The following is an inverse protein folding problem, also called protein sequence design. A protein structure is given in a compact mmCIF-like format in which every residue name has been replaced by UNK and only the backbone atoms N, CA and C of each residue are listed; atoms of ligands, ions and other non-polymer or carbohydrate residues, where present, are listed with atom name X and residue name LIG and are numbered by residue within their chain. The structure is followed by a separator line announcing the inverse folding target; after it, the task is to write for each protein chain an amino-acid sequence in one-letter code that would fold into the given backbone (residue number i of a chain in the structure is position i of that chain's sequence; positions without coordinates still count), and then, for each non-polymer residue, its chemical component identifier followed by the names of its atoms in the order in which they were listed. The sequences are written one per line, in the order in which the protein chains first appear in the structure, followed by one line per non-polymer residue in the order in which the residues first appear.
data_IF_589718588136
#
_entry.id   IF_589718588136
#
_cell.length_a   1.000
_cell.length_b   1.000
_cell.length_c   1.000
_cell.angle_alpha   90.00
_cell.angle_beta   90.00
_cell.angle_gamma   90.00
#
_symmetry.space_group_name_H-M   'P 1'
#
loop_
_entity.id
_entity.type
_entity.pdbx_description
1 polymer ?
#
# COMPACT_ATOMS: atom_id res chain seq x y z
N UNK A 1 7.03 -6.00 -17.13
CA UNK A 1 7.00 -5.99 -16.03
C UNK A 1 6.09 -6.53 -14.86
N UNK A 2 5.50 -7.15 -14.08
CA UNK A 2 5.14 -6.94 -13.06
C UNK A 2 5.31 -6.54 -11.34
N UNK A 3 4.46 -5.63 -10.66
CA UNK A 3 5.22 -5.20 -9.31
C UNK A 3 4.13 -5.62 -8.45
N UNK A 4 4.40 -5.91 -7.22
CA UNK A 4 3.08 -6.40 -5.93
C UNK A 4 3.34 -5.29 -5.36
N UNK A 5 1.67 -4.44 -4.52
CA UNK A 5 2.12 -3.21 -3.79
C UNK A 5 1.11 -4.07 -2.56
N UNK A 6 1.65 -3.36 -1.49
CA UNK A 6 0.86 -4.00 0.26
C UNK A 6 0.21 -2.98 0.44
N UNK A 7 -1.02 -2.30 0.69
CA UNK A 7 -1.23 -1.25 1.15
C UNK A 7 -2.51 -1.78 2.39
N UNK A 8 -2.19 -1.18 3.82
CA UNK A 8 -2.93 -0.95 4.29
C UNK A 8 -4.08 -0.24 4.32
N UNK A 9 -5.44 0.05 4.66
CA UNK A 9 -6.64 0.82 4.23
C UNK A 9 -7.40 0.69 5.79
N UNK A 10 -7.48 2.73 6.33
CA UNK A 10 -8.18 1.91 7.23
C UNK A 10 -9.82 2.19 6.99
N UNK A 11 -10.42 1.23 7.40
CA UNK A 11 -11.72 0.80 7.62
C UNK A 11 -12.49 1.89 7.47
N UNK A 12 -12.66 2.64 8.33
CA UNK A 12 -13.89 4.09 8.03
C UNK A 12 -13.28 5.01 6.97
N UNK A 13 -11.79 4.74 6.53
CA UNK A 13 -11.53 5.44 4.97
C UNK A 13 -12.58 4.59 3.74
N UNK A 14 -12.25 3.16 4.13
CA UNK A 14 -12.67 2.34 3.40
C UNK A 14 -14.34 2.61 3.23
N UNK A 15 -15.12 2.99 3.87
CA UNK A 15 -15.97 2.96 3.45
C UNK A 15 -16.26 4.63 2.46
N UNK A 16 -15.62 5.35 2.37
CA UNK A 16 -16.04 5.99 1.18
C UNK A 16 -15.82 5.46 -0.63
N UNK A 17 -15.64 4.41 -0.09
CA UNK A 17 -15.76 3.44 -1.77
C UNK A 17 -17.76 3.61 -1.76
N UNK A 18 -18.16 3.64 -0.87
CA UNK A 18 -19.81 3.79 -0.89
C UNK A 18 -20.29 4.95 -1.64
N UNK A 19 -19.73 6.44 -1.19
CA UNK A 19 -19.84 7.57 -1.10
C UNK A 19 -19.55 8.37 -2.19
N UNK A 20 -18.01 7.66 -2.70
CA UNK A 20 -17.08 8.77 -3.74
C UNK A 20 -16.07 7.20 -4.31
N UNK A 21 -16.65 6.61 -4.71
CA UNK A 21 -15.73 5.30 -5.65
C UNK A 21 -14.79 6.22 -6.65
N UNK A 22 -15.19 6.88 -7.19
CA UNK A 22 -14.23 7.35 -8.65
C UNK A 22 -12.81 8.30 -7.16
N UNK A 23 -13.47 8.86 -6.72
CA UNK A 23 -11.84 9.39 -5.53
C UNK A 23 -11.32 8.84 -5.00
N UNK A 24 -11.57 7.39 -4.57
CA UNK A 24 -10.92 6.44 -3.74
C UNK A 24 -10.22 6.08 -4.81
N UNK A 25 -10.43 5.37 -6.20
CA UNK A 25 -9.91 4.54 -7.24
C UNK A 25 -8.83 6.05 -7.56
N UNK A 26 -9.00 6.92 -8.06
CA UNK A 26 -8.21 8.32 -8.17
C UNK A 26 -6.62 7.88 -7.47
N UNK A 27 -7.17 7.81 -5.86
CA UNK A 27 -6.59 7.83 -4.85
C UNK A 27 -5.82 7.06 -5.01
N UNK A 28 -5.84 5.38 -5.20
CA UNK A 28 -5.21 4.01 -5.62
C UNK A 28 -4.81 3.90 -6.51
N UNK A 29 -4.88 4.73 -7.50
CA UNK A 29 -4.04 4.76 -8.78
C UNK A 29 -2.86 5.76 -8.31
N UNK A 30 -2.87 7.45 -7.92
CA UNK A 30 -2.15 7.79 -7.59
C UNK A 30 -0.58 6.91 -6.78
N UNK A 31 -1.28 6.92 -5.30
CA UNK A 31 -0.57 5.74 -4.17
C UNK A 31 0.26 4.28 -5.17
N UNK A 32 -0.02 3.96 -6.25
CA UNK A 32 0.38 2.90 -7.05
C UNK A 32 1.33 2.90 -8.01
N UNK A 33 1.09 4.39 -8.63
CA UNK A 33 2.09 4.69 -9.99
C UNK A 33 2.44 5.87 -9.74
N UNK A 34 1.85 6.90 -8.80
CA UNK A 34 2.72 8.29 -8.91
C UNK A 34 4.01 8.54 -8.22
N UNK A 35 3.63 7.50 -6.73
CA UNK A 35 4.65 7.84 -5.55
C UNK A 35 5.78 6.81 -5.71
N UNK A 36 6.14 6.43 -6.96
CA UNK A 36 6.90 5.06 -7.24
C UNK A 36 8.44 5.32 -6.60
N UNK A 37 9.27 6.48 -6.61
CA UNK A 37 10.53 6.70 -6.41
C UNK A 37 10.88 6.71 -4.93
N UNK A 38 9.80 7.95 -4.20
CA UNK A 38 9.51 7.95 -2.18
C UNK A 38 9.57 6.53 -2.07
N UNK A 39 8.67 5.55 -2.65
CA UNK A 39 8.32 4.07 -2.10
C UNK A 39 9.77 2.95 -1.90
N UNK A 40 10.21 3.25 -3.32
CA UNK A 40 11.47 2.27 -3.10
C UNK A 40 12.27 2.57 -2.03
N UNK A 41 12.40 4.27 -1.66
CA UNK A 41 13.26 4.49 -0.99
C UNK A 41 13.16 4.40 0.65
N UNK A 42 11.96 4.55 0.72
CA UNK A 42 11.07 4.02 2.48
C UNK A 42 10.87 2.62 2.41
N UNK A 43 10.57 1.80 1.10
CA UNK A 43 10.88 0.70 1.51
C UNK A 43 11.98 -0.42 1.83
N UNK A 44 13.18 0.34 0.77
CA UNK A 44 14.57 -0.65 1.40
C UNK A 44 14.87 0.24 2.60
N UNK A 45 14.22 0.80 3.00
CA UNK A 45 14.32 1.58 4.81
C UNK A 45 13.36 0.53 5.75
N UNK A 46 13.06 0.12 5.26
CA UNK A 46 12.12 -0.74 6.02
C UNK A 46 10.76 -0.50 6.86
N UNK A 47 10.74 1.29 6.37
CA UNK A 47 9.84 2.23 6.50
C UNK A 47 8.50 1.40 5.93
N UNK A 48 7.11 1.62 6.45
CA UNK A 48 5.84 1.88 5.30
C UNK A 48 5.79 3.57 5.28
N UNK A 49 5.02 3.81 3.92
CA UNK A 49 5.06 5.16 3.46
C UNK A 49 3.62 5.28 3.81
N UNK A 50 3.30 6.45 5.04
CA UNK A 50 2.16 7.05 5.17
C UNK A 50 1.43 8.40 4.34
N UNK A 51 0.02 7.86 3.73
CA UNK A 51 -0.12 8.61 3.07
C UNK A 51 -1.59 9.29 3.51
N UNK A 52 -1.65 10.89 3.50
CA UNK A 52 -2.89 11.07 4.45
C UNK A 52 -4.42 10.33 4.28
N UNK A 53 -5.22 10.39 5.04
CA UNK A 53 -6.26 9.70 5.00
C UNK A 53 -6.53 8.50 5.46
N UNK A 54 -5.89 8.07 5.96
CA UNK A 54 -5.12 6.35 6.71
C UNK A 54 -5.39 5.41 5.57
N UNK A 55 -4.47 5.69 4.28
CA UNK A 55 -4.05 4.89 3.81
C UNK A 55 -2.30 4.90 3.86
N UNK A 56 -1.84 3.50 3.69
CA UNK A 56 -0.19 3.48 4.02
C UNK A 56 -0.12 2.20 3.07
N UNK A 57 1.31 2.60 2.47
CA UNK A 57 2.35 1.74 1.80
C UNK A 57 2.64 0.75 2.56
N UNK A 58 2.74 -0.25 2.69
CA UNK A 58 3.78 -1.23 3.83
C UNK A 58 4.82 -1.57 2.64
N UNK A 59 4.69 -1.67 1.62
CA UNK A 59 5.83 -2.93 0.98
C UNK A 59 5.44 -2.85 -0.61
N UNK A 60 6.03 -2.69 -1.21
CA UNK A 60 6.08 -3.01 -2.84
C UNK A 60 7.87 -4.09 -2.95
N UNK A 61 7.13 -4.86 -4.08
CA UNK A 61 8.06 -5.85 -4.51
C UNK A 61 8.14 -6.28 -6.12
N UNK A 62 9.13 -6.44 -6.89
CA UNK A 62 8.91 -7.22 -8.15
C UNK A 62 8.35 -8.50 -7.52
N UNK A 63 7.58 -8.77 -8.43
CA UNK A 63 6.64 -10.13 -8.38
C UNK A 63 7.67 -11.28 -7.84
N UNK A 64 8.95 -11.59 -8.29
CA UNK A 64 9.63 -12.71 -7.96
C UNK A 64 10.12 -12.82 -6.99
N UNK A 65 10.48 -12.01 -6.03
CA UNK A 65 10.94 -11.68 -4.82
C UNK A 65 9.95 -12.26 -3.31
N UNK A 66 10.63 -13.10 -3.23
CA UNK A 66 9.89 -13.45 -1.82
C UNK A 66 9.31 -12.29 -0.78
N UNK A 67 8.61 -12.45 -0.05
CA UNK A 67 8.14 -11.33 0.91
C UNK A 67 7.31 -12.24 2.69
N UNK A 68 7.61 -11.43 3.65
CA UNK A 68 6.51 -12.50 4.80
C UNK A 68 6.68 -11.09 5.91
N UNK A 69 5.20 -10.67 5.79
CA UNK A 69 4.43 -9.62 6.60
C UNK A 69 4.70 -9.93 8.29
N UNK A 70 5.06 -9.89 9.04
CA UNK A 70 4.33 -9.93 10.75
C UNK A 70 3.82 -8.95 10.71
N UNK A 71 2.44 -9.03 11.39
CA UNK A 71 1.60 -8.37 12.22
C UNK A 71 1.53 -8.47 13.43
N UNK A 72 1.13 -7.80 14.74
CA UNK A 72 0.74 -7.45 15.86
C UNK A 72 0.31 -9.00 16.11
N UNK A 73 -0.80 -9.74 15.81
CA UNK A 73 -1.98 -10.36 15.54
C UNK A 73 -1.73 -11.60 14.85
N UNK A 74 -1.15 -11.96 13.69
CA UNK A 74 -0.85 -13.04 13.05
C UNK A 74 0.71 -12.80 12.17
N UNK A 75 0.93 -13.97 11.74
CA UNK A 75 2.51 -13.83 10.95
C UNK A 75 1.29 -14.27 9.51
N UNK A 76 1.55 -13.25 8.92
CA UNK A 76 1.04 -13.84 6.85
C UNK A 76 1.96 -13.94 6.27
N UNK A 77 2.17 -15.29 5.72
CA UNK A 77 2.94 -15.61 4.12
C UNK A 77 2.48 -15.50 3.17
N UNK A 78 2.96 -14.73 1.95
CA UNK A 78 2.74 -14.17 0.69
C UNK A 78 2.84 -14.68 -0.17
#
# INVERSE_FOLDING_TARGET
MSTRTIIEINHDFLHRLLNDPHGLADTLRSVCCDHQAELNDDNGRGRPLDLAGGIRIIYRRHHSEEARLITKYVDIQI
#
